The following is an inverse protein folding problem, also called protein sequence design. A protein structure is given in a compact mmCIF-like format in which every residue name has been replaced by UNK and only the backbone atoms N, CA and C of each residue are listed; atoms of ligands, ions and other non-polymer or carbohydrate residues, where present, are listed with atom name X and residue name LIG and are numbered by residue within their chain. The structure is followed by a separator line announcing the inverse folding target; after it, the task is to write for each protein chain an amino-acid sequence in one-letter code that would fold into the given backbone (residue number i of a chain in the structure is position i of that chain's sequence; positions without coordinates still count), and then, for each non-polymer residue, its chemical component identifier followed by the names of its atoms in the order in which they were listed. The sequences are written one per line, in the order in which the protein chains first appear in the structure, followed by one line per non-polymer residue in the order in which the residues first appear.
data_IF_891614407671
#
_entry.id   IF_891614407671
#
_cell.length_a   1.000
_cell.length_b   1.000
_cell.length_c   1.000
_cell.angle_alpha   90.00
_cell.angle_beta   90.00
_cell.angle_gamma   90.00
#
_symmetry.space_group_name_H-M   'P 1'
#
loop_
_entity.id
_entity.type
_entity.pdbx_description
1 polymer ?
#
# COMPACT_ATOMS: atom_id res chain seq x y z
N UNK A 1 -30.31 -8.97 -21.52
CA UNK A 1 -29.98 -10.12 -20.77
C UNK A 1 -30.82 -11.42 -21.51
N UNK A 2 -30.05 -12.58 -21.28
CA UNK A 2 -30.92 -13.28 -21.45
C UNK A 2 -30.65 -15.04 -20.46
N UNK A 3 -29.65 -14.44 -19.56
CA UNK A 3 -29.34 -15.99 -18.69
C UNK A 3 -28.58 -15.03 -17.29
N UNK A 4 -28.04 -16.35 -16.41
CA UNK A 4 -27.38 -15.86 -15.49
C UNK A 4 -26.68 -17.30 -15.10
N UNK A 5 -25.23 -17.61 -15.43
CA UNK A 5 -24.56 -19.00 -14.82
C UNK A 5 -24.05 -18.14 -13.79
N UNK A 6 -24.36 -19.63 -12.46
CA UNK A 6 -23.41 -19.01 -11.16
C UNK A 6 -22.74 -20.41 -11.02
N UNK A 7 -22.29 -20.48 -9.80
CA UNK A 7 -21.30 -21.70 -8.87
C UNK A 7 -22.85 -22.84 -8.83
N UNK A 8 -24.28 -22.53 -8.62
CA UNK A 8 -24.71 -23.27 -8.47
C UNK A 8 -25.29 -24.11 -9.08
N UNK A 9 -25.15 -23.74 -10.76
CA UNK A 9 -25.56 -24.30 -12.06
C UNK A 9 -24.59 -25.09 -12.10
N UNK A 10 -23.00 -24.44 -12.06
CA UNK A 10 -21.85 -25.42 -11.95
C UNK A 10 -21.37 -26.57 -11.39
N UNK A 11 -22.12 -26.66 -10.32
CA UNK A 11 -21.57 -27.49 -9.17
C UNK A 11 -21.98 -28.59 -9.57
N UNK A 12 -22.59 -29.68 -10.05
CA UNK A 12 -22.90 -30.45 -10.61
C UNK A 12 -22.28 -30.76 -12.08
N UNK A 13 -21.98 -29.46 -12.79
CA UNK A 13 -21.64 -30.40 -14.01
C UNK A 13 -20.63 -30.34 -14.05
N UNK A 14 -20.14 -31.51 -15.29
CA UNK A 14 -19.09 -32.47 -15.49
C UNK A 14 -18.27 -32.56 -16.86
N UNK A 15 -19.15 -31.97 -17.61
CA UNK A 15 -18.98 -31.61 -18.96
C UNK A 15 -18.91 -30.44 -19.86
N UNK A 16 -17.31 -30.26 -19.62
CA UNK A 16 -16.84 -28.67 -19.54
C UNK A 16 -17.08 -27.91 -21.15
N UNK A 17 -17.89 -29.35 -22.29
CA UNK A 17 -18.12 -28.51 -23.80
C UNK A 17 -19.60 -28.40 -23.95
N UNK A 18 -20.54 -28.25 -23.44
CA UNK A 18 -21.95 -28.24 -22.85
C UNK A 18 -21.63 -26.52 -23.28
N UNK A 19 -22.99 -26.39 -24.57
CA UNK A 19 -23.23 -25.10 -24.80
C UNK A 19 -23.56 -24.25 -22.88
N UNK A 20 -22.98 -22.97 -23.03
CA UNK A 20 -23.76 -22.49 -21.66
C UNK A 20 -25.48 -21.72 -21.36
N UNK A 21 -26.04 -21.55 -22.53
CA UNK A 21 -27.15 -21.91 -22.94
C UNK A 21 -28.47 -22.56 -22.36
N UNK A 22 -27.53 -23.98 -22.01
CA UNK A 22 -28.31 -25.13 -21.60
C UNK A 22 -28.03 -25.81 -20.38
N UNK A 23 -27.27 -24.74 -19.68
CA UNK A 23 -26.83 -24.52 -18.56
C UNK A 23 -27.40 -23.32 -17.23
N UNK A 24 -27.50 -22.20 -17.99
CA UNK A 24 -27.90 -21.43 -17.57
C UNK A 24 -28.98 -21.08 -16.87
N UNK A 25 -29.61 -20.81 -15.99
CA UNK A 25 -30.58 -19.89 -15.62
C UNK A 25 -31.19 -18.91 -16.12
N UNK A 26 -32.34 -19.10 -17.34
CA UNK A 26 -32.91 -18.15 -18.18
C UNK A 26 -34.05 -17.47 -17.75
N UNK A 27 -35.11 -18.26 -17.24
CA UNK A 27 -36.46 -18.08 -16.75
C UNK A 27 -36.78 -17.23 -15.30
N UNK A 28 -37.77 -16.14 -15.45
CA UNK A 28 -37.82 -15.98 -13.89
C UNK A 28 -36.53 -15.06 -13.34
N UNK A 29 -35.58 -14.50 -14.20
CA UNK A 29 -34.61 -13.33 -13.71
C UNK A 29 -34.96 -12.66 -12.53
N UNK A 30 -34.90 -12.59 -11.78
CA UNK A 30 -35.02 -10.92 -10.52
C UNK A 30 -34.28 -10.11 -11.25
N UNK A 31 -34.50 -9.14 -12.07
CA UNK A 31 -34.03 -7.55 -12.02
C UNK A 31 -34.45 -6.53 -11.77
N UNK A 32 -32.83 -5.90 -11.80
CA UNK A 32 -33.36 -4.80 -11.30
C UNK A 32 -33.09 -3.16 -11.83
N UNK A 33 -33.94 -2.09 -12.00
CA UNK A 33 -33.48 -1.02 -12.99
C UNK A 33 -31.82 -0.39 -12.84
N UNK A 34 -31.27 0.50 -13.93
CA UNK A 34 -30.30 1.44 -13.83
C UNK A 34 -30.67 2.48 -12.41
N UNK A 35 -29.36 2.49 -11.60
CA UNK A 35 -29.70 3.70 -10.31
C UNK A 35 -30.19 3.18 -9.16
N UNK A 36 -30.21 1.78 -9.11
CA UNK A 36 -30.42 0.13 -7.52
C UNK A 36 -29.44 0.97 -7.26
N UNK A 37 -29.75 1.63 -5.52
CA UNK A 37 -28.45 1.44 -4.63
C UNK A 37 -28.47 0.09 -3.83
N UNK A 38 -27.47 -0.21 -3.29
CA UNK A 38 -26.85 -1.15 -2.29
C UNK A 38 -28.63 -1.38 -1.59
N UNK A 39 -29.09 -0.67 -0.86
CA UNK A 39 -30.07 -0.64 0.15
C UNK A 39 -31.15 -0.98 -0.20
N UNK A 40 -31.25 -0.37 -1.62
CA UNK A 40 -33.03 -1.27 -2.14
C UNK A 40 -32.29 -2.53 -2.51
N UNK A 41 -30.90 -2.93 -3.25
CA UNK A 41 -30.54 -3.81 -3.74
C UNK A 41 -30.44 -4.82 -2.86
N UNK A 42 -30.19 -4.66 -1.59
CA UNK A 42 -30.42 -5.79 -0.42
C UNK A 42 -31.79 -6.08 0.03
N UNK A 43 -32.74 -5.18 -0.09
CA UNK A 43 -33.82 -5.49 -0.29
C UNK A 43 -34.98 -6.32 -1.09
N UNK A 44 -34.45 -6.04 -2.13
CA UNK A 44 -34.92 -6.93 -3.23
C UNK A 44 -34.07 -8.50 -3.22
N UNK A 45 -32.81 -9.19 -2.72
CA UNK A 45 -32.24 -10.05 -2.42
C UNK A 45 -32.59 -10.01 -1.63
N UNK A 46 -33.12 -10.06 -0.28
CA UNK A 46 -34.04 -10.87 0.47
C UNK A 46 -35.45 -11.27 0.12
N UNK A 47 -36.13 -10.25 -0.12
CA UNK A 47 -37.46 -10.72 -0.72
C UNK A 47 -37.31 -11.84 -1.74
N UNK A 48 -36.38 -11.72 -2.67
CA UNK A 48 -36.50 -13.23 -3.39
C UNK A 48 -35.69 -14.07 -3.64
N UNK A 49 -34.98 -13.87 -1.90
CA UNK A 49 -33.93 -15.10 -1.48
C UNK A 49 -32.65 -15.47 -2.55
N UNK A 50 -32.18 -14.19 -3.30
CA UNK A 50 -31.13 -14.60 -4.46
C UNK A 50 -29.98 -13.70 -3.64
N UNK A 51 -28.83 -14.29 -4.51
CA UNK A 51 -27.66 -13.57 -4.08
C UNK A 51 -27.05 -12.91 -4.86
N UNK A 52 -28.01 -13.00 -6.53
CA UNK A 52 -27.13 -11.64 -7.25
C UNK A 52 -28.55 -11.27 -8.40
N UNK A 53 -28.28 -9.84 -8.40
CA UNK A 53 -29.36 -9.25 -8.88
C UNK A 53 -28.80 -8.29 -9.87
N UNK A 54 -29.18 -8.79 -11.58
CA UNK A 54 -28.96 -8.07 -12.68
C UNK A 54 -29.45 -7.06 -12.83
N UNK A 55 -28.48 -5.61 -13.03
CA UNK A 55 -28.80 -4.90 -13.39
C UNK A 55 -28.95 -4.10 -15.07
N UNK A 56 -30.03 -4.13 -15.14
CA UNK A 56 -30.87 -3.37 -16.74
C UNK A 56 -31.61 -1.89 -16.39
N UNK A 57 -31.48 -2.07 -18.11
CA UNK A 57 -32.37 -0.68 -18.89
C UNK A 57 -33.35 -0.85 -19.43
N UNK A 58 -33.91 0.18 -19.77
CA UNK A 58 -35.50 -0.12 -19.88
C UNK A 58 -35.69 -0.90 -21.32
N UNK A 59 -34.60 -1.24 -22.10
CA UNK A 59 -34.22 -2.04 -23.24
C UNK A 59 -34.18 -3.17 -23.09
N UNK A 60 -33.70 -3.81 -21.30
CA UNK A 60 -33.72 -5.10 -20.94
C UNK A 60 -32.26 -5.56 -21.30
N UNK A 61 -31.33 -4.43 -21.74
CA UNK A 61 -30.01 -4.89 -21.75
C UNK A 61 -28.78 -4.89 -20.48
N UNK A 62 -28.05 -5.28 -20.51
CA UNK A 62 -27.49 -6.01 -19.01
C UNK A 62 -26.43 -4.72 -19.00
N UNK A 63 -26.60 -4.00 -17.57
CA UNK A 63 -25.75 -2.75 -16.63
C UNK A 63 -24.55 -2.85 -15.93
N UNK A 64 -25.56 -3.60 -15.10
CA UNK A 64 -24.23 -4.10 -13.87
C UNK A 64 -24.78 -5.88 -13.08
N UNK A 65 -24.35 -5.78 -12.20
CA UNK A 65 -24.84 -6.97 -11.17
C UNK A 65 -23.93 -6.42 -9.77
N UNK A 66 -25.43 -6.67 -8.83
CA UNK A 66 -24.92 -6.49 -7.45
C UNK A 66 -24.89 -7.97 -7.00
N UNK A 67 -24.26 -8.40 -5.97
CA UNK A 67 -24.01 -9.66 -5.10
C UNK A 67 -24.30 -9.28 -3.55
N UNK A 68 -24.70 -10.13 -3.27
CA UNK A 68 -25.07 -10.06 -2.08
C UNK A 68 -23.37 -10.26 -0.52
N UNK A 69 -22.71 -10.75 -1.74
CA UNK A 69 -20.72 -10.81 -0.93
C UNK A 69 -20.57 -8.93 -1.13
N UNK A 70 -20.96 -8.16 -2.22
CA UNK A 70 -20.66 -6.92 -1.93
C UNK A 70 -21.08 -6.25 -0.64
N UNK A 71 -22.09 -6.09 -0.12
CA UNK A 71 -23.27 -5.72 0.88
C UNK A 71 -22.33 -6.65 2.47
N UNK A 72 -22.10 -7.95 1.88
CA UNK A 72 -21.66 -8.77 3.64
C UNK A 72 -20.43 -8.06 3.31
N UNK A 73 -19.63 -7.82 2.43
CA UNK A 73 -18.02 -7.09 2.65
C UNK A 73 -18.55 -5.87 3.19
N UNK A 74 -19.18 -4.79 2.77
CA UNK A 74 -19.84 -3.24 3.07
C UNK A 74 -19.66 -3.90 4.97
N UNK A 75 -20.96 -4.52 5.22
CA UNK A 75 -21.16 -4.79 6.41
C UNK A 75 -19.52 -5.28 7.33
N UNK A 76 -18.89 -6.14 6.46
CA UNK A 76 -17.77 -7.06 7.59
C UNK A 76 -16.52 -6.08 7.78
N UNK A 77 -16.59 -4.85 6.85
CA UNK A 77 -15.39 -4.07 6.69
C UNK A 77 -15.66 -2.65 6.43
N UNK A 78 -16.28 -1.84 7.35
CA UNK A 78 -16.45 -0.41 7.68
C UNK A 78 -15.88 0.33 7.14
N UNK A 79 -14.35 0.22 7.64
CA UNK A 79 -13.66 1.62 7.45
C UNK A 79 -12.57 0.97 6.24
N UNK A 80 -13.43 0.01 5.02
CA UNK A 80 -12.92 0.19 3.71
C UNK A 80 -12.55 1.62 3.11
N UNK A 81 -11.23 1.29 2.47
CA UNK A 81 -10.89 2.66 1.71
C UNK A 81 -11.19 2.40 0.01
N UNK A 82 -12.00 3.14 -0.11
CA UNK A 82 -12.97 3.27 -1.21
C UNK A 82 -12.89 4.77 -2.51
N UNK A 83 -13.09 3.89 -3.79
CA UNK A 83 -13.59 4.88 -4.43
C UNK A 83 -15.03 5.36 -4.96
N UNK A 84 -15.45 6.51 -5.19
CA UNK A 84 -16.35 7.23 -5.43
C UNK A 84 -17.67 6.09 -6.19
N UNK A 85 -17.31 4.91 -6.49
CA UNK A 85 -17.95 4.14 -6.79
C UNK A 85 -17.77 2.81 -6.21
N UNK A 86 -17.29 2.86 -4.84
CA UNK A 86 -17.55 2.08 -3.71
C UNK A 86 -15.97 0.76 -3.90
N UNK A 87 -15.47 0.90 -5.26
CA UNK A 87 -14.51 0.13 -5.45
C UNK A 87 -13.40 0.34 -4.18
N UNK A 88 -12.57 -0.80 -4.21
CA UNK A 88 -11.18 -0.81 -3.41
C UNK A 88 -10.19 -0.05 -4.25
N UNK A 89 -9.60 0.87 -3.50
CA UNK A 89 -8.50 1.45 -3.82
C UNK A 89 -7.27 0.96 -3.92
N UNK A 90 -6.02 0.93 -5.28
CA UNK A 90 -5.39 0.41 -5.46
C UNK A 90 -3.94 1.57 -5.81
N UNK A 91 -3.22 1.11 -5.90
CA UNK A 91 -1.66 1.99 -6.53
C UNK A 91 -0.93 1.14 -6.67
N UNK A 92 -0.13 1.51 -7.63
CA UNK A 92 0.52 0.57 -8.75
C UNK A 92 2.24 0.96 -8.82
N UNK A 93 3.16 0.86 -8.25
CA UNK A 93 4.65 1.14 -8.34
C UNK A 93 5.23 1.27 -9.67
N UNK A 94 5.80 1.75 -10.29
CA UNK A 94 6.41 2.30 -11.94
C UNK A 94 7.34 3.04 -11.46
N UNK A 95 8.62 2.33 -12.23
CA UNK A 95 9.98 2.32 -12.62
C UNK A 95 10.53 3.57 -13.40
N UNK A 96 11.49 3.83 -14.37
CA UNK A 96 12.24 4.77 -14.97
C UNK A 96 12.63 3.99 -16.38
N UNK A 97 11.90 3.17 -16.84
CA UNK A 97 12.37 2.26 -17.33
C UNK A 97 12.24 2.75 -18.82
N UNK A 98 11.95 2.44 -20.22
CA UNK A 98 11.58 2.13 -21.61
C UNK A 98 10.62 1.83 -21.45
N UNK A 99 9.80 1.03 -20.73
CA UNK A 99 8.10 0.51 -20.98
C UNK A 99 6.99 0.95 -19.99
N UNK A 100 8.15 2.38 -19.18
CA UNK A 100 7.60 2.99 -18.35
C UNK A 100 5.75 3.54 -18.91
N UNK A 101 5.48 3.97 -20.25
CA UNK A 101 3.73 4.36 -20.37
C UNK A 101 3.50 3.77 -21.01
N UNK A 102 4.24 2.18 -21.60
CA UNK A 102 2.92 1.55 -21.91
C UNK A 102 2.60 0.68 -20.91
N UNK A 103 3.39 0.61 -19.61
CA UNK A 103 2.85 0.16 -18.19
C UNK A 103 1.81 1.01 -17.74
N UNK A 104 2.21 2.71 -17.33
CA UNK A 104 1.16 2.99 -16.94
C UNK A 104 -0.62 3.21 -17.55
N UNK A 105 -0.09 3.29 -19.55
CA UNK A 105 -1.44 2.78 -20.19
C UNK A 105 -2.36 1.67 -19.93
N UNK A 106 -1.68 0.61 -19.30
CA UNK A 106 -2.34 -0.74 -19.20
C UNK A 106 -3.02 -0.35 -17.61
N UNK A 107 -2.09 0.37 -16.65
CA UNK A 107 -2.71 0.57 -15.18
C UNK A 107 -3.87 1.24 -15.14
N UNK A 108 -3.84 2.21 -15.78
CA UNK A 108 -4.86 3.58 -15.86
C UNK A 108 -5.99 2.79 -16.61
N UNK A 109 -5.78 2.05 -17.66
CA UNK A 109 -7.09 0.96 -18.68
C UNK A 109 -7.74 0.35 -17.27
N UNK A 110 -6.69 -0.58 -16.54
CA UNK A 110 -7.51 -1.18 -15.62
C UNK A 110 -8.04 -0.53 -14.23
N UNK A 111 -7.52 0.55 -14.44
CA UNK A 111 -8.73 2.30 -13.60
C UNK A 111 -7.37 1.72 -12.04
N UNK A 112 -6.71 1.92 -11.87
CA UNK A 112 -5.51 1.93 -10.76
C UNK A 112 -5.87 3.83 -10.40
N UNK A 113 -6.13 3.89 -8.89
CA UNK A 113 -5.69 5.01 -8.93
C UNK A 113 -4.85 5.72 -8.34
N UNK A 114 -3.67 5.17 -7.83
CA UNK A 114 -2.59 6.01 -7.85
C UNK A 114 -1.39 4.87 -8.42
N UNK A 115 -0.31 5.90 -9.55
CA UNK A 115 0.42 5.68 -9.97
C UNK A 115 2.26 6.12 -9.03
N UNK A 116 2.88 4.99 -8.42
CA UNK A 116 3.59 5.53 -7.49
C UNK A 116 5.22 5.21 -8.09
N UNK A 117 5.67 6.59 -8.57
CA UNK A 117 7.12 6.66 -9.26
C UNK A 117 7.97 5.64 -8.37
N UNK A 118 8.55 4.88 -8.69
CA UNK A 118 9.55 4.50 -7.31
C UNK A 118 11.19 4.32 -7.81
N UNK A 119 11.82 5.25 -7.44
CA UNK A 119 13.09 5.22 -7.71
C UNK A 119 14.09 5.49 -6.38
N UNK A 120 15.43 4.84 -6.83
CA UNK A 120 16.20 5.31 -5.29
C UNK A 120 16.81 6.77 -5.12
N UNK A 121 16.53 7.47 -6.53
CA UNK A 121 16.90 8.87 -6.52
C UNK A 121 15.89 9.33 -7.12
N UNK A 122 14.92 10.12 -6.01
CA UNK A 122 13.65 10.71 -6.85
C UNK A 122 14.60 12.52 -7.33
N UNK A 123 15.23 12.62 -7.07
CA UNK A 123 16.09 14.59 -7.52
C UNK A 123 17.14 13.90 -8.71
N UNK A 124 16.53 12.99 -9.38
CA UNK A 124 17.45 12.93 -10.78
C UNK A 124 16.64 13.69 -11.84
N UNK A 125 17.71 14.34 -12.83
CA UNK A 125 17.18 15.18 -13.82
C UNK A 125 16.13 13.70 -15.10
N UNK A 126 16.41 12.96 -14.85
CA UNK A 126 15.47 11.77 -15.61
C UNK A 126 13.82 11.46 -14.80
N UNK A 127 14.30 11.48 -13.28
CA UNK A 127 12.69 11.38 -13.00
C UNK A 127 11.87 12.22 -13.07
N UNK A 128 12.37 13.65 -12.47
CA UNK A 128 11.85 15.07 -13.08
C UNK A 128 11.24 14.94 -14.21
N UNK A 129 11.60 14.78 -14.99
CA UNK A 129 11.22 14.89 -16.43
C UNK A 129 10.26 13.92 -17.07
N UNK A 130 10.29 12.51 -16.30
CA UNK A 130 9.33 11.41 -16.20
C UNK A 130 7.83 11.86 -15.84
N UNK A 131 7.71 12.58 -14.44
CA UNK A 131 7.35 13.06 -13.73
C UNK A 131 6.37 13.96 -14.81
N UNK A 132 7.05 15.21 -15.26
CA UNK A 132 6.50 16.11 -16.74
C UNK A 132 5.43 15.45 -17.01
N UNK A 133 6.34 14.37 -18.23
CA UNK A 133 5.41 13.47 -19.24
C UNK A 133 4.44 13.16 -18.46
N UNK A 134 4.90 12.41 -17.46
CA UNK A 134 3.05 11.54 -17.01
C UNK A 134 2.07 12.52 -16.38
N UNK A 135 2.62 13.51 -15.90
CA UNK A 135 1.67 14.73 -15.55
C UNK A 135 1.13 15.18 -16.59
N UNK A 136 1.26 15.57 -18.16
CA UNK A 136 0.99 16.08 -19.28
C UNK A 136 0.24 15.07 -20.17
N UNK A 137 0.65 13.26 -19.81
CA UNK A 137 -0.79 12.56 -20.57
C UNK A 137 -1.46 12.13 -20.00
N UNK A 138 -1.58 11.75 -18.52
CA UNK A 138 -2.41 11.46 -17.42
C UNK A 138 -3.00 12.38 -16.59
N UNK A 139 -3.26 13.68 -16.75
CA UNK A 139 -3.70 14.84 -15.84
C UNK A 139 -4.28 14.49 -15.01
N UNK A 140 -5.20 13.50 -14.97
CA UNK A 140 -5.98 12.87 -13.91
C UNK A 140 -5.83 12.35 -12.58
N UNK A 141 -4.86 11.36 -13.41
CA UNK A 141 -4.01 10.70 -12.07
C UNK A 141 -3.41 10.70 -10.83
N UNK A 142 -3.39 10.26 -10.26
CA UNK A 142 -2.65 10.52 -8.77
C UNK A 142 -1.80 9.81 -9.03
N UNK A 143 -0.31 11.06 -8.75
CA UNK A 143 1.05 10.91 -9.08
C UNK A 143 1.91 10.64 -7.77
N UNK A 144 2.38 9.98 -7.18
CA UNK A 144 3.13 10.03 -5.82
C UNK A 144 4.26 9.72 -7.13
N UNK A 145 5.23 10.29 -6.43
CA UNK A 145 7.20 10.10 -6.12
C UNK A 145 7.82 10.14 -5.43
N UNK A 146 9.09 9.53 -5.46
CA UNK A 146 10.03 9.32 -4.64
C UNK A 146 11.46 8.46 -5.14
N UNK A 147 12.04 8.05 -4.59
CA UNK A 147 12.33 8.58 -2.77
C UNK A 147 13.06 10.20 -2.63
N UNK A 148 12.99 10.90 -1.89
CA UNK A 148 13.41 12.38 -1.86
C UNK A 148 13.75 12.08 0.07
N UNK A 149 14.73 12.88 0.13
CA UNK A 149 15.24 13.19 1.36
C UNK A 149 15.89 14.52 1.82
N UNK A 150 15.39 15.64 0.91
CA UNK A 150 15.79 16.75 0.87
C UNK A 150 14.49 17.61 0.46
N UNK A 151 14.64 19.14 1.29
CA UNK A 151 13.27 20.02 0.91
C UNK A 151 13.32 20.27 -0.73
N UNK A 152 14.54 20.32 -1.54
CA UNK A 152 15.53 20.81 -2.97
C UNK A 152 14.51 19.38 -3.47
N UNK A 153 14.80 19.15 -3.10
CA UNK A 153 14.46 17.26 -4.35
C UNK A 153 12.73 16.92 -3.88
N UNK A 154 12.33 17.26 -3.12
CA UNK A 154 10.44 17.52 -2.58
C UNK A 154 9.95 18.86 -3.47
N UNK A 155 10.46 20.24 -3.57
CA UNK A 155 10.13 21.08 -4.23
C UNK A 155 9.96 20.62 -5.65
N UNK A 156 11.35 20.38 -5.92
CA UNK A 156 11.15 20.11 -7.53
C UNK A 156 10.66 18.59 -8.53
N UNK A 157 10.24 17.67 -7.60
CA UNK A 157 9.14 17.22 -7.65
C UNK A 157 7.86 17.52 -7.57
N UNK A 158 7.41 18.57 -6.56
CA UNK A 158 5.94 19.16 -6.53
C UNK A 158 5.73 19.76 -8.00
N UNK A 159 7.11 20.69 -8.37
CA UNK A 159 7.11 21.53 -9.51
C UNK A 159 7.12 20.84 -11.09
N UNK A 160 6.97 19.18 -10.58
CA UNK A 160 7.61 19.07 -11.96
C UNK A 160 5.71 17.85 -12.52
N UNK A 161 5.24 18.10 -10.77
CA UNK A 161 3.81 17.60 -11.07
C UNK A 161 2.96 16.38 -10.19
N UNK A 162 4.11 16.11 -8.96
CA UNK A 162 3.74 15.19 -7.98
C UNK A 162 2.57 15.96 -7.17
N UNK A 163 1.69 14.69 -6.74
CA UNK A 163 0.68 14.98 -6.03
C UNK A 163 0.49 14.74 -4.34
N UNK A 164 1.86 13.89 -4.26
CA UNK A 164 2.93 13.28 -2.54
C UNK A 164 3.43 12.98 -3.27
N UNK A 165 4.98 12.98 -2.30
CA UNK A 165 6.19 13.12 -2.23
C UNK A 165 6.23 11.58 -0.88
N UNK A 166 7.11 11.03 -1.60
CA UNK A 166 7.43 9.72 -0.82
C UNK A 166 8.98 10.10 -0.48
N UNK A 167 9.08 10.58 1.03
CA UNK A 167 10.28 10.33 1.84
C UNK A 167 10.92 9.54 2.93
N UNK A 168 12.28 9.15 1.93
CA UNK A 168 13.10 8.26 2.94
C UNK A 168 14.14 7.69 2.24
N UNK A 169 15.60 8.08 2.47
CA UNK A 169 16.62 7.48 1.48
C UNK A 169 17.48 6.68 2.61
N UNK A 170 17.92 5.22 2.54
CA UNK A 170 18.62 4.22 3.57
C UNK A 170 17.58 4.08 4.46
N UNK A 171 16.65 4.15 4.91
CA UNK A 171 16.14 4.07 6.41
C UNK A 171 15.18 2.55 6.59
N UNK A 172 15.72 2.12 5.71
CA UNK A 172 14.16 0.78 5.50
C UNK A 172 15.44 -0.67 6.11
N UNK A 173 15.01 -1.70 6.87
CA UNK A 173 15.19 -2.21 7.79
C UNK A 173 16.48 -3.94 6.93
N UNK A 174 15.77 -3.28 5.24
CA UNK A 174 16.61 -4.29 4.42
C UNK A 174 17.80 -3.75 3.42
N UNK A 175 17.57 -2.19 3.63
CA UNK A 175 18.34 -0.91 2.71
C UNK A 175 19.68 -0.90 3.37
N UNK A 176 20.67 -1.04 2.30
CA UNK A 176 22.17 -0.94 2.61
C UNK A 176 22.38 0.48 1.94
N UNK A 177 21.88 0.78 1.36
CA UNK A 177 22.67 2.43 0.26
C UNK A 177 23.30 3.19 1.33
N UNK A 178 23.20 3.36 2.42
CA UNK A 178 23.84 4.32 3.29
C UNK A 178 25.08 3.91 3.55
N UNK A 179 25.52 2.28 3.84
CA UNK A 179 26.41 1.72 3.85
C UNK A 179 27.59 1.28 2.68
N UNK A 180 26.71 0.93 1.69
CA UNK A 180 27.32 0.58 0.32
C UNK A 180 27.86 1.78 -0.25
N UNK A 181 27.04 3.15 -0.36
CA UNK A 181 27.11 3.68 -1.27
C UNK A 181 27.37 5.30 -0.66
N UNK A 182 27.33 5.13 0.89
CA UNK A 182 27.59 6.22 1.53
C UNK A 182 26.53 7.48 1.64
N UNK A 183 25.20 7.34 1.18
CA UNK A 183 24.03 7.94 0.84
C UNK A 183 23.16 8.02 1.63
N UNK A 184 22.63 8.92 2.57
CA UNK A 184 20.97 9.39 2.95
C UNK A 184 20.91 10.40 4.52
N UNK A 185 19.87 10.33 4.86
CA UNK A 185 19.59 11.44 5.59
C UNK A 185 18.39 10.64 6.81
N UNK A 186 19.46 10.95 7.89
CA UNK A 186 18.73 10.31 9.51
C UNK A 186 16.73 10.59 9.26
N UNK A 187 15.54 9.53 9.41
CA UNK A 187 14.72 9.52 8.96
C UNK A 187 13.65 10.68 8.94
N UNK A 188 14.00 11.03 10.32
CA UNK A 188 13.18 11.89 11.05
C UNK A 188 13.21 13.54 10.69
N UNK A 189 14.59 13.69 10.29
CA UNK A 189 15.00 15.29 9.86
C UNK A 189 14.74 14.51 8.16
N UNK A 190 14.50 13.83 7.58
CA UNK A 190 14.25 13.56 6.24
C UNK A 190 12.81 14.36 5.98
N UNK A 191 11.89 13.46 7.00
CA UNK A 191 10.65 13.65 7.16
C UNK A 191 10.15 15.28 7.39
N UNK A 192 11.06 15.86 8.20
CA UNK A 192 10.98 17.05 8.71
C UNK A 192 11.02 18.29 7.64
N UNK A 193 11.93 18.10 7.05
CA UNK A 193 12.59 19.13 5.83
C UNK A 193 11.48 18.93 4.81
N UNK A 194 11.36 17.43 4.29
CA UNK A 194 10.91 17.58 3.46
C UNK A 194 9.15 18.37 3.68
N UNK A 195 8.68 17.41 5.19
CA UNK A 195 6.67 17.93 5.27
C UNK A 195 7.14 19.54 5.06
N UNK A 196 7.76 20.18 5.80
CA UNK A 196 8.30 21.57 5.92
C UNK A 196 7.87 22.36 4.28
N UNK A 197 8.58 21.69 3.66
CA UNK A 197 9.06 22.51 2.23
C UNK A 197 7.58 22.29 1.50
N UNK A 198 7.15 20.81 1.58
CA UNK A 198 5.43 20.62 1.08
C UNK A 198 4.69 21.32 0.96
N UNK A 199 4.35 21.61 2.01
CA UNK A 199 3.21 22.44 2.90
C UNK A 199 3.40 23.29 2.31
N UNK A 200 4.69 24.01 1.69
CA UNK A 200 4.07 25.63 0.77
C UNK A 200 3.56 25.32 0.13
N UNK A 201 3.33 24.42 -0.73
CA UNK A 201 2.59 24.00 -1.53
C UNK A 201 1.22 23.35 -1.36
N UNK A 202 0.78 22.96 -0.30
CA UNK A 202 -0.51 22.45 -0.01
C UNK A 202 0.01 21.17 -0.34
N UNK A 203 0.71 20.25 -0.22
CA UNK A 203 1.31 19.09 -1.04
C UNK A 203 1.45 17.93 0.55
N UNK A 204 0.74 17.10 0.63
CA UNK A 204 1.65 16.14 1.45
C UNK A 204 2.22 15.03 1.48
N UNK A 205 3.37 15.02 2.60
CA UNK A 205 4.15 13.57 2.19
C UNK A 205 3.81 12.15 2.92
N UNK A 206 4.33 11.10 2.36
CA UNK A 206 4.56 9.82 2.81
C UNK A 206 5.68 9.29 3.53
N UNK A 207 5.80 8.88 4.71
CA UNK A 207 7.36 8.33 5.01
C UNK A 207 7.46 6.65 4.91
N UNK A 208 8.78 6.52 4.21
CA UNK A 208 8.63 5.47 3.81
C UNK A 208 9.90 4.77 4.35
N UNK A 209 9.90 3.89 4.92
CA UNK A 209 10.57 3.17 5.62
C UNK A 209 11.51 3.66 7.31
N UNK A 210 12.02 2.39 8.31
CA UNK A 210 12.68 2.94 9.28
C UNK A 210 11.63 2.55 10.57
N UNK A 211 10.07 2.16 10.29
CA UNK A 211 9.30 2.09 11.01
C UNK A 211 9.51 0.71 11.80
N UNK A 212 9.92 0.44 13.00
CA UNK A 212 10.37 -0.69 13.85
C UNK A 212 8.76 -0.88 14.64
N UNK A 213 8.65 -0.03 15.54
CA UNK A 213 7.25 0.09 16.14
C UNK A 213 5.65 1.01 16.04
N UNK A 214 4.92 0.71 16.55
CA UNK A 214 3.14 1.24 16.18
C UNK A 214 4.08 3.03 16.89
N UNK A 215 5.02 2.87 17.61
CA UNK A 215 5.34 4.32 18.16
C UNK A 215 6.08 4.85 17.07
N UNK A 216 6.78 4.62 16.25
CA UNK A 216 7.46 5.17 15.13
C UNK A 216 6.44 5.76 14.03
N UNK A 217 5.43 4.88 13.88
CA UNK A 217 4.55 5.65 13.53
C UNK A 217 3.90 7.04 13.79
N UNK A 218 3.60 7.07 15.00
CA UNK A 218 3.25 8.02 15.53
C UNK A 218 4.31 9.43 15.37
N UNK A 219 5.32 9.14 15.42
CA UNK A 219 6.55 9.95 15.42
C UNK A 219 6.09 10.79 14.00
N UNK A 220 6.78 9.68 13.30
CA UNK A 220 6.96 9.80 11.89
C UNK A 220 5.40 10.94 11.50
N UNK A 221 4.27 10.68 11.38
CA UNK A 221 3.38 11.64 11.60
C UNK A 221 3.61 12.88 12.23
N UNK A 222 3.69 12.85 13.57
CA UNK A 222 3.82 14.29 14.27
C UNK A 222 5.49 15.32 13.88
N UNK A 223 6.09 14.28 12.78
CA UNK A 223 7.31 15.41 12.27
C UNK A 223 6.66 15.71 10.94
N UNK A 224 5.69 15.43 10.50
CA UNK A 224 4.79 16.28 9.69
C UNK A 224 4.32 15.25 8.05
N UNK A 225 5.14 13.53 8.57
CA UNK A 225 4.20 13.28 7.25
C UNK A 225 2.70 13.05 7.58
N UNK A 226 1.58 12.67 6.54
CA UNK A 226 0.29 12.73 6.62
C UNK A 226 0.29 10.99 6.58
N UNK A 227 1.20 10.43 6.26
CA UNK A 227 1.03 8.77 6.15
C UNK A 227 2.09 7.69 6.37
N UNK A 228 2.59 6.59 6.75
CA UNK A 228 3.63 6.16 6.74
C UNK A 228 3.70 4.90 5.15
N UNK A 229 4.48 4.86 4.80
CA UNK A 229 4.96 3.03 4.17
C UNK A 229 5.91 2.17 4.97
N UNK A 230 4.76 0.80 4.88
CA UNK A 230 5.22 -0.15 6.04
C UNK A 230 5.94 -1.31 5.38
N UNK A 231 7.19 -1.86 5.20
CA UNK A 231 7.54 -3.14 4.48
C UNK A 231 7.46 -4.22 5.57
N UNK A 232 8.81 -4.29 6.44
CA UNK A 232 8.82 -5.49 7.20
C UNK A 232 8.10 -5.72 8.39
N UNK A 233 7.21 -4.47 8.91
CA UNK A 233 6.26 -5.04 9.88
C UNK A 233 4.95 -5.63 9.24
N UNK A 234 4.67 -5.47 7.54
CA UNK A 234 3.30 -6.63 7.36
C UNK A 234 4.60 -7.61 6.30
N UNK A 235 5.62 -7.42 5.71
CA UNK A 235 5.88 -9.17 5.42
C UNK A 235 6.02 -10.36 6.09
N UNK A 236 5.47 -10.33 7.22
CA UNK A 236 5.07 -11.38 7.85
C UNK A 236 3.81 -11.60 7.98
N UNK A 237 2.89 -10.92 7.09
CA UNK A 237 1.62 -11.55 7.40
C UNK A 237 1.28 -12.49 6.20
N UNK A 238 0.00 -13.54 6.43
CA UNK A 238 -0.28 -14.22 5.59
C UNK A 238 -0.33 -14.28 4.74
N UNK A 239 -1.15 -12.48 4.18
CA UNK A 239 -1.24 -11.66 2.82
C UNK A 239 -0.52 -11.59 1.70
N UNK A 240 0.85 -11.37 2.85
CA UNK A 240 2.13 -11.14 1.97
C UNK A 240 2.58 -12.22 0.87
N UNK A 241 3.14 -11.62 -0.15
CA UNK A 241 3.46 -12.41 -1.57
C UNK A 241 4.58 -13.70 -0.70
N UNK A 242 5.63 -13.64 0.43
CA UNK A 242 6.74 -14.22 0.60
C UNK A 242 5.98 -15.86 0.87
N UNK A 243 7.33 -16.50 0.29
CA UNK A 243 7.41 -17.62 0.66
C UNK A 243 7.01 -17.78 2.25
N UNK A 244 5.88 -18.90 2.90
CA UNK A 244 6.59 -19.58 4.48
C UNK A 244 7.83 -20.31 4.69
N UNK A 245 8.46 -20.35 5.49
CA UNK A 245 9.48 -21.37 5.88
C UNK A 245 9.58 -21.48 7.41
N UNK A 246 9.94 -23.05 7.39
CA UNK A 246 10.36 -23.34 8.68
C UNK A 246 11.63 -22.85 9.27
N UNK A 247 12.26 -22.37 10.13
CA UNK A 247 13.88 -22.70 11.16
C UNK A 247 13.49 -22.68 12.42
N UNK A 248 14.38 -23.48 12.74
CA UNK A 248 14.21 -23.71 14.69
C UNK A 248 12.94 -23.90 14.89
N UNK A 249 11.77 -24.49 14.40
CA UNK A 249 10.49 -24.95 14.57
C UNK A 249 9.63 -23.93 15.05
N UNK A 250 10.01 -22.54 14.18
CA UNK A 250 9.14 -21.50 14.15
C UNK A 250 8.77 -20.81 12.38
N UNK A 251 7.80 -20.51 12.50
CA UNK A 251 6.82 -19.88 11.10
C UNK A 251 7.81 -18.93 10.69
N UNK A 252 8.25 -18.53 9.87
CA UNK A 252 8.62 -17.19 8.84
C UNK A 252 8.33 -16.97 7.66
N UNK A 253 7.88 -15.72 7.20
CA UNK A 253 8.12 -15.52 5.65
C UNK A 253 9.84 -14.67 5.44
N UNK A 254 9.81 -15.30 3.82
CA UNK A 254 10.92 -14.59 3.54
C UNK A 254 10.51 -13.25 3.00
N UNK A 255 11.50 -12.17 3.52
CA UNK A 255 11.43 -10.54 3.02
C UNK A 255 12.94 -10.10 2.51
N UNK A 256 12.72 -9.69 1.13
CA UNK A 256 13.91 -8.83 0.58
C UNK A 256 13.28 -7.78 0.14
N UNK A 257 14.78 -6.77 0.15
CA UNK A 257 14.63 -5.41 -0.15
C UNK A 257 14.86 -5.59 -1.69
N UNK A 258 14.46 -4.47 -3.10
CA UNK A 258 14.52 -4.26 -4.46
C UNK A 258 15.67 -4.12 -4.53
N UNK A 259 16.44 -3.26 -3.78
CA UNK A 259 18.03 -3.53 -4.04
C UNK A 259 18.86 -4.75 -3.72
N UNK A 260 18.36 -6.01 -3.25
CA UNK A 260 18.65 -7.28 -3.53
C UNK A 260 18.82 -8.26 -4.79
N UNK A 261 19.97 -8.80 -4.91
CA UNK A 261 20.06 -9.47 -6.42
C UNK A 261 19.22 -10.31 -6.73
N UNK A 262 18.51 -11.29 -5.65
CA UNK A 262 17.25 -11.67 -6.02
C UNK A 262 16.13 -10.65 -6.52
N UNK A 263 15.83 -9.89 -5.55
CA UNK A 263 14.97 -8.78 -6.78
C UNK A 263 15.12 -8.12 -7.89
N UNK A 264 16.64 -7.66 -8.03
CA UNK A 264 17.40 -7.08 -9.40
C UNK A 264 17.32 -7.92 -10.53
N UNK A 265 17.34 -9.35 -9.97
CA UNK A 265 18.49 -10.07 -10.98
C UNK A 265 16.94 -10.82 -11.86
N UNK A 266 15.67 -10.58 -11.57
CA UNK A 266 14.18 -10.89 -12.40
C UNK A 266 14.53 -9.92 -13.76
N UNK A 267 14.13 -10.92 -14.43
CA UNK A 267 13.42 -10.29 -15.83
C UNK A 267 12.80 -9.06 -16.16
N UNK A 268 12.02 -8.60 -15.42
CA UNK A 268 11.29 -7.42 -14.68
C UNK A 268 11.35 -7.02 -13.13
N UNK A 269 12.76 -7.29 -12.74
CA UNK A 269 12.86 -6.89 -11.47
C UNK A 269 13.04 -5.45 -11.18
N UNK A 270 13.91 -5.13 -10.56
CA UNK A 270 14.11 -3.68 -9.67
C UNK A 270 15.49 -3.36 -9.95
N UNK A 271 16.04 -3.56 -10.91
CA UNK A 271 17.12 -3.45 -11.41
C UNK A 271 17.45 -1.77 -11.86
N UNK A 272 16.14 -1.09 -12.99
CA UNK A 272 16.02 0.00 -13.00
C UNK A 272 16.01 0.93 -11.82
N UNK A 273 15.42 1.13 -10.86
CA UNK A 273 15.14 1.05 -9.78
C UNK A 273 16.48 2.29 -9.32
N UNK A 274 17.72 1.20 -9.05
CA UNK A 274 19.13 1.32 -8.79
C UNK A 274 20.23 1.72 -9.99
N UNK A 275 19.78 2.03 -11.57
CA UNK A 275 19.97 2.38 -12.53
C UNK A 275 21.23 1.56 -12.57
N UNK A 276 20.94 0.12 -12.55
CA UNK A 276 21.76 -1.09 -13.11
C UNK A 276 20.70 -1.99 -14.38
N UNK A 277 19.91 -1.71 -14.77
CA UNK A 277 19.34 -2.66 -15.70
C UNK A 277 19.96 -3.24 -16.78
N UNK A 278 21.19 -2.19 -17.59
CA UNK A 278 22.02 -3.14 -17.82
C UNK A 278 23.18 -3.40 -17.92
N UNK A 279 22.98 -3.61 -16.18
CA UNK A 279 24.55 -4.14 -15.84
C UNK A 279 24.92 -5.59 -15.93
N UNK A 280 26.04 -6.23 -16.47
CA UNK A 280 26.27 -7.40 -16.32
C UNK A 280 26.80 -8.05 -14.88
N UNK A 281 26.87 -7.13 -14.23
CA UNK A 281 27.36 -7.49 -12.88
C UNK A 281 26.87 -6.36 -11.79
N UNK A 282 25.77 -7.24 -11.13
CA UNK A 282 25.05 -5.44 -10.11
C UNK A 282 25.74 -5.80 -8.91
N UNK A 283 25.57 -4.59 -8.41
CA UNK A 283 25.70 -3.80 -6.78
C UNK A 283 24.89 -3.57 -6.13
N UNK A 284 24.59 -4.53 -5.61
CA UNK A 284 23.37 -4.64 -4.75
C UNK A 284 23.10 -3.78 -3.60
N UNK A 285 22.19 -2.77 -3.53
CA UNK A 285 21.90 -1.74 -2.48
C UNK A 285 20.31 -2.64 -0.92
N UNK A 286 20.75 -3.85 -1.23
CA UNK A 286 19.88 -4.65 -0.51
C UNK A 286 19.87 -5.82 -0.11
N UNK A 287 19.75 -6.46 1.07
CA UNK A 287 19.81 -8.05 1.64
C UNK A 287 18.45 -8.42 1.32
N UNK A 288 18.39 -9.84 1.74
CA UNK A 288 17.32 -11.24 1.78
C UNK A 288 17.59 -11.39 2.95
N UNK A 289 16.78 -11.41 3.86
CA UNK A 289 16.48 -12.03 5.02
C UNK A 289 14.84 -12.61 5.31
N UNK A 290 14.63 -13.14 6.77
CA UNK A 290 13.06 -13.50 7.06
C UNK A 290 12.45 -12.82 8.31
N UNK A 291 10.84 -12.53 8.00
CA UNK A 291 10.76 -12.32 9.39
C UNK A 291 10.02 -13.04 10.20
N UNK A 292 9.19 -12.87 11.34
CA UNK A 292 8.06 -14.08 12.24
C UNK A 292 7.06 -14.15 11.20
N UNK A 293 6.36 -15.12 10.61
CA UNK A 293 5.22 -15.14 10.52
C UNK A 293 4.31 -14.27 12.02
N UNK A 294 2.97 -13.78 11.59
CA UNK A 294 2.00 -12.68 12.28
C UNK A 294 0.84 -13.13 12.03
N UNK A 295 0.74 -14.20 10.96
CA UNK A 295 -0.85 -14.32 10.84
C UNK A 295 -1.16 -13.13 10.44
N UNK A 296 -3.02 -13.15 10.33
CA UNK A 296 -3.69 -12.22 9.32
C UNK A 296 -2.95 -10.75 9.77
N UNK A 297 -3.22 -9.43 8.15
CA UNK A 297 -2.81 -8.59 8.27
C UNK A 297 -3.65 -7.76 9.37
N UNK A 298 -4.84 -7.94 9.73
CA UNK A 298 -5.95 -7.52 10.04
C UNK A 298 -5.30 -7.12 11.56
N UNK A 299 -5.00 -7.71 12.44
CA UNK A 299 -4.26 -8.22 13.78
C UNK A 299 -3.22 -7.29 14.06
N UNK A 300 -1.92 -6.69 12.89
CA UNK A 300 -1.33 -6.04 12.68
C UNK A 300 -1.65 -4.91 12.59
N UNK A 301 -2.41 -4.59 11.87
CA UNK A 301 -3.14 -3.44 11.75
C UNK A 301 -3.88 -3.35 12.85
N UNK A 302 -4.17 -3.64 13.63
CA UNK A 302 -5.24 -3.86 14.78
C UNK A 302 -4.28 -2.78 15.94
N UNK A 303 -2.88 -3.59 16.43
CA UNK A 303 -2.13 -3.52 17.59
C UNK A 303 -1.17 -1.95 16.71
N UNK A 304 -1.27 -1.93 15.20
CA UNK A 304 -0.11 -0.44 14.85
C UNK A 304 -1.47 0.85 14.97
N UNK A 305 -2.62 0.75 15.05
CA UNK A 305 -3.63 2.10 14.97
C UNK A 305 -4.03 1.81 16.92
N UNK A 306 -4.09 1.14 17.37
CA UNK A 306 -4.01 1.05 18.72
C UNK A 306 -3.03 1.71 19.62
N UNK A 307 -1.65 1.45 18.98
CA UNK A 307 -0.21 2.45 19.10
C UNK A 307 -0.49 4.04 19.30
N UNK A 308 -0.91 4.21 17.80
CA UNK A 308 -1.32 5.58 16.86
C UNK A 308 -2.35 6.00 18.24
N UNK A 309 -3.37 5.59 18.32
CA UNK A 309 -4.35 6.21 19.16
C UNK A 309 -4.09 6.69 20.11
N UNK A 310 -3.08 5.61 21.36
CA UNK A 310 -2.45 6.04 22.26
C UNK A 310 -1.36 7.17 22.20
N UNK A 311 -0.44 7.26 21.19
CA UNK A 311 -0.08 8.45 21.29
C UNK A 311 -0.79 9.53 21.21
N UNK A 312 -2.02 9.67 20.44
CA UNK A 312 -2.16 10.67 19.98
C UNK A 312 -3.20 11.38 20.93
N UNK A 313 -3.56 10.46 22.01
CA UNK A 313 -4.09 11.08 23.59
C UNK A 313 -3.07 10.93 24.30
N UNK A 314 -2.25 10.89 24.35
CA UNK A 314 -0.96 11.48 25.54
C UNK A 314 -0.59 13.06 24.61
N UNK A 315 -0.31 13.25 23.86
CA UNK A 315 0.18 14.54 22.72
C UNK A 315 -1.23 14.98 22.65
N UNK A 316 -2.81 14.89 22.95
CA UNK A 316 -3.96 15.63 22.97
C UNK A 316 -4.21 15.72 21.89
N UNK A 317 -3.81 15.02 20.71
CA UNK A 317 -4.22 15.80 19.49
C UNK A 317 -5.16 14.96 18.83
N UNK A 318 -6.51 15.16 18.36
CA UNK A 318 -7.79 14.40 17.93
C UNK A 318 -7.79 14.03 16.37
N UNK A 319 -6.69 14.35 15.27
CA UNK A 319 -6.80 14.59 14.26
C UNK A 319 -4.96 13.85 14.17
N UNK A 320 -5.19 13.41 12.49
CA UNK A 320 -3.65 13.28 11.89
C UNK A 320 -2.86 14.56 11.51
N UNK A 321 -3.79 15.54 11.53
CA UNK A 321 -3.16 16.56 10.73
C UNK A 321 -2.89 17.79 12.49
N UNK A 322 -3.62 17.52 13.69
CA UNK A 322 -3.17 18.22 14.44
C UNK A 322 -1.99 17.33 15.21
N UNK A 323 -2.18 16.30 14.97
CA UNK A 323 -1.04 15.30 15.50
C UNK A 323 0.37 15.95 14.80
N UNK A 324 0.32 16.14 13.61
CA UNK A 324 1.44 16.35 12.40
C UNK A 324 1.92 18.24 13.01
N UNK A 325 0.86 19.30 13.49
CA UNK A 325 1.14 20.23 13.57
C UNK A 325 1.31 20.73 15.22
N UNK A 326 0.88 20.19 15.98
CA UNK A 326 1.11 20.40 17.56
C UNK A 326 1.60 19.73 18.67
N UNK A 327 2.54 18.32 17.89
CA UNK A 327 3.11 17.58 18.79
C UNK A 327 4.45 18.35 18.86
N UNK A 328 4.99 18.35 19.67
CA UNK A 328 6.43 18.34 20.29
C UNK A 328 7.29 17.18 21.08
N UNK A 329 8.67 17.48 20.32
CA UNK A 329 9.23 16.69 20.76
C UNK A 329 10.57 16.84 22.01
N UNK A 330 11.18 16.15 22.45
CA UNK A 330 12.66 16.12 23.32
C UNK A 330 13.30 15.20 22.47
N UNK A 331 14.45 15.59 22.58
CA UNK A 331 15.51 14.58 22.23
C UNK A 331 16.22 13.96 23.16
N UNK A 332 16.63 12.83 22.86
CA UNK A 332 16.98 11.95 24.18
C UNK A 332 18.64 11.44 23.77
N UNK A 333 19.71 11.03 24.58
CA UNK A 333 20.50 10.17 24.48
C UNK A 333 20.26 9.18 24.01
N UNK A 334 21.32 8.15 23.68
CA UNK A 334 21.31 6.81 23.66
C UNK A 334 20.93 5.84 24.94
N UNK A 335 21.58 6.28 26.27
CA UNK A 335 21.13 6.09 27.12
C UNK A 335 19.41 6.30 27.90
N UNK A 336 18.57 7.25 27.25
CA UNK A 336 17.40 7.66 27.32
C UNK A 336 16.30 6.43 26.16
N UNK A 337 17.14 5.83 25.20
CA UNK A 337 16.90 5.28 24.59
C UNK A 337 17.01 3.73 25.25
N UNK A 338 17.90 3.15 25.92
CA UNK A 338 17.94 2.44 26.30
C UNK A 338 16.64 2.22 27.38
N UNK A 339 16.73 3.35 28.72
CA UNK A 339 15.79 3.68 29.48
C UNK A 339 14.23 3.14 28.65
N UNK A 340 13.63 4.00 27.47
CA UNK A 340 12.82 3.93 26.84
C UNK A 340 12.31 2.56 26.70
N UNK A 341 13.18 1.12 26.26
CA UNK A 341 12.29 0.36 26.49
C UNK A 341 12.57 -0.72 27.36
N UNK A 342 11.62 -1.65 27.64
CA UNK A 342 12.05 -2.51 29.56
C UNK A 342 13.66 -2.98 29.50
N UNK A 343 13.90 -2.66 30.64
CA UNK A 343 15.19 -2.87 31.07
C UNK A 343 15.01 -3.62 32.16
N UNK A 344 15.81 -4.18 32.94
CA UNK A 344 16.42 -4.63 34.02
C UNK A 344 15.09 -5.95 34.66
N UNK A 345 14.49 -6.35 33.54
CA UNK A 345 13.78 -7.86 33.64
C UNK A 345 14.02 -8.73 32.64
N UNK A 346 13.85 -9.83 32.81
CA UNK A 346 13.56 -11.06 31.85
C UNK A 346 11.61 -10.95 31.33
N UNK A 347 11.58 -10.63 30.42
CA UNK A 347 10.71 -11.25 29.58
C UNK A 347 9.92 -12.68 29.36
N UNK A 348 9.27 -12.87 30.25
CA UNK A 348 8.41 -14.06 29.95
C UNK A 348 7.09 -14.56 29.14
N UNK A 349 6.77 -13.59 28.62
CA UNK A 349 6.06 -13.30 27.51
C UNK A 349 6.03 -12.12 26.55
N UNK A 350 5.96 -12.35 25.21
CA UNK A 350 6.11 -11.21 24.32
C UNK A 350 4.47 -11.11 24.16
N UNK A 351 4.68 -9.53 23.74
CA UNK A 351 3.44 -8.96 23.60
C UNK A 351 3.10 -8.74 22.07
N UNK A 352 1.98 -8.91 21.03
CA UNK A 352 2.05 -8.41 19.97
C UNK A 352 2.53 -7.69 18.78
N UNK A 353 2.53 -6.33 20.01
CA UNK A 353 3.11 -4.95 19.41
C UNK A 353 4.53 -4.53 20.00
N UNK A 354 5.36 -5.55 20.64
CA UNK A 354 6.67 -5.28 21.12
C UNK A 354 7.42 -6.76 20.92
N UNK A 355 8.22 -6.31 20.59
CA UNK A 355 9.44 -7.43 20.95
C UNK A 355 10.67 -6.76 20.13
N UNK A 356 11.72 -7.19 20.90
CA UNK A 356 13.37 -6.88 20.72
C UNK A 356 13.90 -8.01 19.63
N UNK A 357 14.35 -7.11 18.97
CA UNK A 357 15.12 -7.61 17.68
C UNK A 357 17.07 -7.65 18.44
N UNK A 358 16.96 -9.00 19.18
CA UNK A 358 18.84 -9.28 19.12
C UNK A 358 19.72 -8.61 18.48
#
# INVERSE_FOLDING_TARGET
LVGILTNRDLRFETDDTRPIGDVMTSKNLVTAPEGTGLEEAKKILAAHRIEKLPIVNSEFQLRGLITIKDIEKNIKYPNSSKDQNGRLLCAAAVGISQDMLPRIEALVAAKVDVISIDTAHGHSRGVLKAVEVIRNQFPDITLFAGNVATASATRDLILAGADCIKVGIGPGSICTTRVVAGVGVPQMTAISDCAEEAEKHGIRIIADGGVKYSGDIAKALAAGASAVMLGSLLAGTEESPGATEIYQGRSFKVYRGMGSVGAMAQAHGSSDRYFQEDAKKLVPEGVEGRVPFKGPLADTVFQLMGGLRSSMGYCGTPTIDALRTEAEFVRITGAGLVESHPHDIFITKESPNYSRMD
#
